data_IF_477113612042
#
_entry.id   IF_477113612042
#
_cell.length_a   1.000
_cell.length_b   1.000
_cell.length_c   1.000
_cell.angle_alpha   90.00
_cell.angle_beta   90.00
_cell.angle_gamma   90.00
#
_symmetry.space_group_name_H-M   'P 1'
#
loop_
_entity.id
_entity.type
_entity.pdbx_description
1 polymer ?
#
# COMPACT_ATOMS: atom_id res chain seq x y z
N UNK A 1 4.04 23.52 -4.09
CA UNK A 1 3.83 22.54 -4.81
C UNK A 1 4.05 21.44 -3.93
N UNK A 2 2.85 20.67 -3.83
CA UNK A 2 2.88 19.17 -3.11
C UNK A 2 2.88 17.47 -4.03
N UNK A 3 3.61 16.91 -3.83
CA UNK A 3 3.59 15.79 -4.05
C UNK A 3 3.55 14.84 -3.23
N UNK A 4 3.00 13.45 -3.77
CA UNK A 4 2.69 12.65 -2.70
C UNK A 4 3.58 11.52 -3.03
N UNK A 5 4.15 10.29 -2.03
CA UNK A 5 5.22 9.54 -2.08
C UNK A 5 4.42 8.08 -2.11
N UNK A 6 4.43 7.12 -2.51
CA UNK A 6 3.49 5.88 -2.02
C UNK A 6 4.45 4.64 -2.66
N UNK A 7 4.59 3.59 -1.80
CA UNK A 7 5.32 2.31 -2.18
C UNK A 7 4.35 1.09 -1.50
N UNK A 8 4.57 -0.20 -2.05
CA UNK A 8 3.67 -1.56 -1.89
C UNK A 8 2.95 -1.53 -2.05
N UNK A 9 2.04 -1.31 -3.10
CA UNK A 9 0.66 -1.17 -3.24
C UNK A 9 0.07 -2.93 -3.40
N UNK A 10 1.00 -3.86 -3.71
CA UNK A 10 0.37 -5.46 -3.84
C UNK A 10 -1.16 -5.39 -4.07
N UNK A 11 -2.11 -4.82 -5.04
CA UNK A 11 -3.50 -5.50 -5.75
C UNK A 11 -4.35 -4.79 -4.70
N UNK A 12 -3.53 -3.85 -3.81
CA UNK A 12 -4.64 -3.40 -2.64
C UNK A 12 -5.57 -2.62 -2.79
N UNK A 13 -6.56 -2.73 -3.95
CA UNK A 13 -7.54 -1.61 -4.77
C UNK A 13 -8.12 -0.99 -3.21
N UNK A 14 -8.62 -1.37 -1.93
CA UNK A 14 -9.05 -0.06 -1.29
C UNK A 14 -8.11 0.72 -0.32
N UNK A 15 -7.34 0.18 -0.03
CA UNK A 15 -5.66 0.78 0.65
C UNK A 15 -5.82 2.16 -0.51
N UNK A 16 -5.05 1.48 -1.62
CA UNK A 16 -4.94 2.35 -2.77
C UNK A 16 -5.61 3.51 -3.49
N UNK A 17 -7.23 3.39 -3.17
CA UNK A 17 -8.26 4.10 -3.34
C UNK A 17 -8.35 4.98 -2.47
N UNK A 18 -8.04 4.43 -1.31
CA UNK A 18 -7.85 5.34 0.11
C UNK A 18 -6.97 6.32 -0.03
N UNK A 19 -5.31 5.95 -0.31
CA UNK A 19 -4.51 6.96 -0.16
C UNK A 19 -4.53 7.71 -1.30
N UNK A 20 -4.95 7.55 -2.64
CA UNK A 20 -5.32 8.99 -3.45
C UNK A 20 -6.15 9.50 -3.55
N UNK A 21 -7.19 8.82 -2.84
CA UNK A 21 -8.36 9.97 -1.77
C UNK A 21 -8.09 10.83 -1.04
N UNK A 22 -7.41 10.41 -0.14
CA UNK A 22 -6.23 11.40 0.70
C UNK A 22 -5.13 12.57 0.76
N UNK A 23 -4.84 12.09 -1.10
CA UNK A 23 -3.53 12.34 -1.58
C UNK A 23 -4.18 13.67 -2.24
N UNK A 24 -5.05 13.31 -2.45
CA UNK A 24 -6.35 14.87 -3.15
C UNK A 24 -6.79 15.95 -2.61
N UNK A 25 -7.14 15.32 -1.07
CA UNK A 25 -7.51 16.21 -0.48
C UNK A 25 -6.68 16.95 0.30
N UNK A 26 -5.43 16.70 0.34
CA UNK A 26 -3.60 17.56 0.45
C UNK A 26 -3.49 18.54 -0.51
N UNK A 27 -4.54 18.05 -1.73
CA UNK A 27 -3.98 18.59 -3.23
C UNK A 27 -2.70 18.56 -3.54
N UNK A 28 -2.04 17.29 -3.67
CA UNK A 28 -1.01 16.75 -4.84
C UNK A 28 -1.20 16.91 -5.61
N UNK A 29 0.03 17.30 -6.29
CA UNK A 29 -0.29 17.50 -7.53
C UNK A 29 0.39 16.54 -8.28
N UNK A 30 1.14 15.62 -7.73
CA UNK A 30 2.31 14.72 -8.55
C UNK A 30 2.02 13.86 -7.60
N UNK A 31 2.05 12.21 -8.27
CA UNK A 31 2.11 10.96 -7.56
C UNK A 31 3.47 10.63 -7.73
N UNK A 32 4.17 10.20 -6.45
CA UNK A 32 5.49 9.44 -7.36
C UNK A 32 5.54 7.84 -6.50
N UNK A 33 5.45 7.31 -6.92
CA UNK A 33 4.97 5.51 -6.83
C UNK A 33 6.68 4.46 -6.91
N UNK A 34 6.89 4.34 -6.07
CA UNK A 34 8.54 3.53 -5.30
C UNK A 34 8.64 1.85 -5.98
N UNK A 35 7.31 1.75 -5.91
CA UNK A 35 7.89 -0.11 -6.61
C UNK A 35 6.34 -0.87 -6.15
N UNK A 36 6.35 -2.06 -7.09
CA UNK A 36 5.78 -3.44 -6.28
C UNK A 36 4.07 -2.94 -6.42
N UNK A 37 3.62 -2.49 -7.38
CA UNK A 37 2.50 -2.49 -8.16
C UNK A 37 1.65 -3.60 -8.66
N UNK A 38 2.26 -4.54 -8.64
CA UNK A 38 1.79 -5.74 -9.18
C UNK A 38 0.58 -6.26 -10.35
N UNK A 39 -0.01 -5.40 -10.21
CA UNK A 39 -1.54 -5.26 -10.78
C UNK A 39 -1.69 -3.74 -11.62
N UNK A 40 -2.02 -3.79 -12.98
CA UNK A 40 -2.52 -3.06 -14.31
C UNK A 40 -3.88 -2.59 -13.18
N UNK A 41 -4.67 -3.11 -12.86
CA UNK A 41 -6.00 -2.67 -12.00
C UNK A 41 -6.02 -1.68 -10.99
N UNK A 42 -4.46 -1.99 -10.29
CA UNK A 42 -3.52 -0.79 -9.27
C UNK A 42 -3.75 0.72 -10.03
N UNK A 43 -2.89 0.25 -11.39
CA UNK A 43 -2.67 1.46 -11.91
C UNK A 43 -3.92 2.43 -12.03
N UNK A 44 -5.11 1.94 -12.37
CA UNK A 44 -6.47 2.97 -12.74
C UNK A 44 -6.55 3.72 -11.15
N UNK A 45 -6.36 3.05 -10.26
CA UNK A 45 -6.66 4.16 -9.04
C UNK A 45 -5.79 5.86 -9.36
N UNK A 46 -5.33 5.80 -9.71
CA UNK A 46 -3.85 6.93 -9.72
C UNK A 46 -4.50 7.50 -11.15
N UNK A 47 -5.31 7.75 -12.16
CA UNK A 47 -6.28 8.28 -12.76
C UNK A 47 -6.29 10.02 -12.33
N UNK A 48 -6.85 9.98 -11.18
CA UNK A 48 -7.21 11.47 -10.71
C UNK A 48 -5.86 12.14 -10.73
N UNK A 49 -5.07 11.78 -10.51
CA UNK A 49 -3.47 12.38 -10.25
C UNK A 49 -2.61 11.93 -11.43
N UNK A 50 -1.37 13.17 -11.59
CA UNK A 50 -0.36 12.89 -12.58
C UNK A 50 0.68 11.82 -11.48
N UNK A 51 0.77 10.53 -12.55
CA UNK A 51 1.61 9.73 -10.88
C UNK A 51 2.95 9.36 -12.17
N UNK A 52 4.21 8.84 -11.35
CA UNK A 52 5.36 8.38 -12.22
C UNK A 52 5.54 7.26 -11.04
N UNK A 53 5.54 6.20 -12.18
CA UNK A 53 6.09 4.93 -11.12
C UNK A 53 7.28 4.24 -11.84
N UNK A 54 7.71 4.04 -10.59
CA UNK A 54 9.22 2.77 -10.68
C UNK A 54 8.70 1.36 -11.07
N UNK A 55 9.04 0.33 -11.41
CA UNK A 55 9.33 -1.03 -11.09
C UNK A 55 10.13 -1.79 -9.62
N UNK A 56 9.02 -2.50 -8.97
CA UNK A 56 9.59 -3.22 -8.19
C UNK A 56 9.90 -4.48 -8.53
N UNK A 57 10.33 -5.46 -7.28
CA UNK A 57 10.76 -6.58 -8.01
C UNK A 57 9.65 -7.56 -8.08
N UNK A 58 8.28 -7.12 -7.55
CA UNK A 58 7.07 -8.26 -8.26
C UNK A 58 6.44 -8.35 -9.28
N UNK A 59 6.91 -6.65 -10.00
CA UNK A 59 6.43 -6.04 -11.34
C UNK A 59 7.05 -7.03 -12.67
N UNK A 60 6.42 -8.17 -12.63
CA UNK A 60 7.24 -8.99 -13.75
C UNK A 60 6.48 -9.00 -14.89
N UNK A 61 5.32 -8.36 -15.20
CA UNK A 61 4.70 -7.88 -16.44
C UNK A 61 5.06 -6.09 -16.71
N UNK A 62 6.35 -5.89 -16.97
CA UNK A 62 6.44 -4.64 -16.87
C UNK A 62 5.83 -3.82 -18.42
N UNK A 63 5.65 -4.84 -19.33
CA UNK A 63 4.91 -3.81 -20.60
C UNK A 63 3.35 -4.21 -20.30
N UNK A 64 2.69 -5.15 -19.94
CA UNK A 64 1.23 -4.96 -19.36
C UNK A 64 1.16 -3.74 -18.41
N UNK A 65 1.77 -3.53 -17.25
CA UNK A 65 1.52 -2.60 -16.41
C UNK A 65 2.18 -1.33 -17.06
N UNK A 66 3.05 -1.32 -17.97
CA UNK A 66 3.47 0.21 -18.83
C UNK A 66 2.18 0.56 -19.87
N UNK A 67 1.58 -0.64 -20.41
CA UNK A 67 0.47 -0.10 -21.06
C UNK A 67 -0.84 0.63 -20.34
N UNK A 68 -0.89 0.14 -19.11
CA UNK A 68 -1.89 0.92 -18.15
C UNK A 68 -1.35 2.03 -17.67
N UNK A 69 -0.06 1.98 -17.60
CA UNK A 69 0.11 3.63 -16.62
C UNK A 69 0.28 4.41 -18.21
N UNK A 70 0.43 4.48 -19.64
CA UNK A 70 0.10 5.14 -20.38
C UNK A 70 -1.34 5.41 -20.51
N UNK A 71 -2.52 3.99 -20.56
CA UNK A 71 -3.80 4.44 -20.35
C UNK A 71 -4.21 5.79 -19.44
N UNK A 72 -3.70 5.48 -18.38
CA UNK A 72 -3.97 6.65 -17.69
C UNK A 72 -3.38 8.39 -17.68
N UNK A 73 -2.23 8.29 -18.49
CA UNK A 73 -1.70 9.16 -18.65
C UNK A 73 -0.42 9.43 -17.31
N UNK A 74 -0.06 8.29 -16.89
CA UNK A 74 1.09 8.26 -15.80
C UNK A 74 2.84 7.96 -16.99
N UNK A 75 3.51 7.91 -16.27
CA UNK A 75 5.12 8.00 -16.72
C UNK A 75 5.23 6.80 -16.18
N UNK A 76 5.47 5.95 -16.54
CA UNK A 76 6.51 4.43 -16.03
C UNK A 76 7.73 4.58 -16.51
N UNK A 77 9.04 4.54 -15.38
CA UNK A 77 10.43 4.81 -15.39
C UNK A 77 10.72 2.91 -14.67
N UNK A 78 11.78 3.17 -15.13
CA UNK A 78 12.25 1.09 -15.31
C UNK A 78 12.66 1.02 -13.73
N UNK A 79 14.14 0.83 -13.60
CA UNK A 79 14.62 0.78 -12.03
C UNK A 79 14.52 1.94 -10.94
N UNK A 80 14.70 3.02 -11.62
CA UNK A 80 15.04 4.32 -11.16
C UNK A 80 14.24 5.82 -11.80
N UNK A 81 13.64 6.68 -11.11
CA UNK A 81 12.79 8.09 -11.51
C UNK A 81 13.90 9.21 -10.94
N UNK A 82 13.72 9.66 -11.38
CA UNK A 82 14.58 11.68 -11.38
C UNK A 82 13.42 12.66 -11.77
N UNK A 83 13.39 13.71 -11.28
CA UNK A 83 12.83 14.90 -11.59
C UNK A 83 13.47 16.04 -11.22
N UNK A 84 12.81 17.20 -11.36
CA UNK A 84 13.62 18.25 -10.74
C UNK A 84 12.21 19.02 -10.96
N UNK A 85 11.97 19.11 -9.61
CA UNK A 85 10.59 20.15 -9.24
C UNK A 85 10.55 21.35 -8.43
N UNK A 86 10.46 22.04 -8.59
CA UNK A 86 10.66 23.61 -7.80
C UNK A 86 11.91 24.06 -7.72
N UNK A 87 13.32 23.71 -8.90
CA UNK A 87 14.24 23.64 -8.03
C UNK A 87 15.15 22.81 -7.59
N UNK A 88 14.46 21.78 -6.92
CA UNK A 88 14.67 20.59 -6.42
C UNK A 88 14.86 19.52 -6.64
N UNK A 89 15.92 18.90 -6.62
CA UNK A 89 16.06 17.50 -7.45
C UNK A 89 15.69 16.14 -6.31
N UNK A 90 14.56 15.63 -6.75
CA UNK A 90 14.24 14.35 -6.42
C UNK A 90 14.40 12.98 -6.99
N UNK A 91 14.75 12.27 -6.40
CA UNK A 91 15.51 10.95 -6.99
C UNK A 91 14.19 9.37 -6.19
N UNK A 92 14.01 8.62 -7.18
CA UNK A 92 12.94 7.61 -6.29
C UNK A 92 13.25 6.08 -6.73
N UNK A 93 13.40 4.90 -6.11
CA UNK A 93 13.86 3.90 -6.48
C UNK A 93 12.95 2.88 -6.08
N UNK A 94 13.11 1.36 -6.23
CA UNK A 94 12.41 0.59 -5.00
C UNK A 94 13.11 0.14 -3.82
N UNK A 95 14.39 -0.10 -3.83
CA UNK A 95 15.66 0.03 -3.36
C UNK A 95 15.83 -1.84 -3.02
N UNK A 96 15.40 -2.87 -4.02
CA UNK A 96 15.25 -4.27 -4.27
C UNK A 96 17.14 -4.57 -4.21
N UNK A 97 17.85 -3.39 -4.96
CA UNK A 97 19.20 -3.22 -5.40
C UNK A 97 19.65 -1.79 -4.47
N UNK A 98 19.84 -2.72 -3.04
CA UNK A 98 20.27 -1.83 -1.83
C UNK A 98 21.76 -1.01 -2.63
N UNK A 99 22.41 -1.44 -3.79
CA UNK A 99 23.90 -0.30 -4.19
C UNK A 99 23.33 0.52 -4.37
N UNK A 100 22.14 0.48 -5.49
CA UNK A 100 21.58 2.06 -6.21
C UNK A 100 20.84 3.00 -5.02
N UNK A 101 20.29 2.21 -4.13
CA UNK A 101 20.09 3.43 -3.16
C UNK A 101 21.29 4.07 -2.07
N UNK A 102 22.12 3.12 -1.73
CA UNK A 102 24.06 4.47 -1.41
C UNK A 102 24.20 4.80 -2.60
N UNK A 103 24.32 4.54 -3.46
CA UNK A 103 24.89 5.65 -4.49
C UNK A 103 23.95 7.02 -4.76
N UNK A 104 22.53 6.38 -4.74
CA UNK A 104 21.85 7.90 -4.87
C UNK A 104 21.90 8.64 -3.06
N UNK A 105 22.22 8.29 -2.12
CA UNK A 105 22.14 8.93 -1.33
C UNK A 105 23.44 9.34 -0.82
N UNK A 106 24.36 9.17 -1.15
CA UNK A 106 26.23 9.74 -1.37
C UNK A 106 26.04 10.40 -2.54
N UNK A 107 25.75 10.19 -3.71
CA UNK A 107 25.99 11.86 -4.53
C UNK A 107 26.17 13.10 -4.28
N UNK A 108 25.44 13.19 -3.32
CA UNK A 108 25.42 14.45 -2.86
C UNK A 108 24.68 15.49 -4.29
N UNK A 109 24.28 14.66 -4.81
CA UNK A 109 23.28 15.44 -6.30
C UNK A 109 21.77 15.37 -6.06
N UNK A 110 20.85 15.03 -5.66
CA UNK A 110 19.72 14.82 -5.06
C UNK A 110 19.71 15.74 -3.70
N UNK A 111 18.16 16.08 -3.39
CA UNK A 111 17.86 17.24 -2.05
C UNK A 111 17.05 16.04 -2.04
N UNK A 112 16.27 15.00 -2.29
CA UNK A 112 14.87 14.13 -1.72
C UNK A 112 15.32 12.78 -2.56
N UNK A 113 15.61 11.76 -1.93
CA UNK A 113 15.71 9.89 -2.35
C UNK A 113 14.28 9.88 -1.61
N UNK A 114 13.72 9.13 -2.23
CA UNK A 114 12.52 7.88 -1.69
C UNK A 114 12.72 6.54 -2.42
N UNK A 115 12.49 5.83 -1.65
CA UNK A 115 12.92 4.02 -1.46
C UNK A 115 11.06 3.67 -0.92
N UNK A 116 11.28 2.49 -1.48
CA UNK A 116 10.15 1.45 -1.45
C UNK A 116 10.87 0.23 -0.41
N UNK A 117 10.19 -1.10 -0.63
CA UNK A 117 10.87 -1.97 -0.59
C UNK A 117 10.85 -2.86 0.77
N UNK A 118 10.98 -1.95 2.23
CA UNK A 118 11.35 -2.61 3.61
C UNK A 118 10.26 -2.62 3.99
N UNK A 119 9.29 -2.11 3.71
CA UNK A 119 7.72 -1.66 4.53
C UNK A 119 7.76 -1.05 5.70
N UNK A 120 8.53 -0.22 6.23
CA UNK A 120 8.85 0.11 7.41
C UNK A 120 9.28 1.80 6.93
N UNK A 121 8.35 2.54 7.36
CA UNK A 121 8.12 4.01 7.20
C UNK A 121 10.07 4.40 8.03
N UNK A 122 10.36 5.17 7.18
CA UNK A 122 12.23 5.46 7.45
C UNK A 122 12.28 6.79 7.38
N UNK A 123 13.20 7.57 7.50
CA UNK A 123 13.28 9.11 7.35
C UNK A 123 15.00 9.76 7.57
N UNK A 124 15.72 9.58 7.26
CA UNK A 124 16.94 10.31 7.67
C UNK A 124 17.58 11.21 6.46
N UNK A 125 19.01 12.10 6.73
CA UNK A 125 19.22 12.34 6.22
C UNK A 125 20.67 12.50 5.87
N UNK A 126 21.65 12.22 5.09
CA UNK A 126 22.72 11.69 4.91
C UNK A 126 23.40 13.00 4.02
N UNK A 127 23.92 13.50 4.73
CA UNK A 127 24.91 15.12 3.85
C UNK A 127 23.87 16.12 3.50
N UNK A 128 23.44 16.28 2.34
CA UNK A 128 22.41 17.36 2.33
C UNK A 128 21.19 16.79 2.15
N UNK A 129 21.52 15.48 1.64
CA UNK A 129 20.09 14.51 1.23
C UNK A 129 19.47 13.78 2.02
N UNK A 130 17.79 14.56 1.87
CA UNK A 130 17.33 13.74 2.81
C UNK A 130 16.79 12.69 2.39
N UNK A 131 16.38 11.42 2.90
CA UNK A 131 15.86 10.32 2.24
C UNK A 131 14.99 9.73 3.13
N UNK A 132 13.65 8.91 2.86
CA UNK A 132 12.84 8.71 3.19
C UNK A 132 11.88 7.66 2.48
N UNK A 133 11.38 6.74 3.49
CA UNK A 133 10.83 5.75 2.99
C UNK A 133 9.27 6.13 3.15
N UNK A 134 8.29 5.97 2.56
CA UNK A 134 6.29 5.96 2.74
C UNK A 134 6.04 4.99 3.22
N UNK A 135 6.68 3.34 3.89
CA UNK A 135 6.33 2.83 4.89
C UNK A 135 5.47 2.00 3.17
N UNK A 136 4.84 0.84 3.63
CA UNK A 136 3.88 0.13 2.66
C UNK A 136 1.88 0.28 2.44
N UNK A 137 1.65 0.28 1.65
CA UNK A 137 0.04 -0.25 1.56
C UNK A 137 -0.63 -1.65 1.88
N UNK A 138 0.65 -2.25 1.62
CA UNK A 138 0.63 -3.73 2.39
C UNK A 138 1.47 -4.20 3.13
N UNK A 139 0.68 -4.98 3.76
CA UNK A 139 1.29 -5.75 5.20
C UNK A 139 2.28 -4.64 6.16
N UNK A 140 2.05 -3.44 5.85
CA UNK A 140 2.23 -2.67 7.14
C UNK A 140 1.19 -2.53 7.92
N UNK A 141 1.56 -1.48 9.27
CA UNK A 141 1.03 -1.93 10.16
C UNK A 141 1.77 -0.13 11.40
N UNK A 142 0.85 0.92 11.27
CA UNK A 142 0.13 1.44 9.76
C UNK A 142 0.44 1.44 8.90
N UNK A 143 -0.29 1.44 8.17
CA UNK A 143 -0.10 1.57 6.67
C UNK A 143 -0.48 3.16 6.28
N UNK A 144 1.05 3.49 5.71
CA UNK A 144 1.28 5.27 5.38
C UNK A 144 1.72 5.40 4.13
N UNK A 145 1.19 6.45 3.41
CA UNK A 145 2.24 7.44 2.62
C UNK A 145 2.84 8.59 3.17
N UNK A 146 3.38 9.31 2.14
CA UNK A 146 3.87 10.72 2.36
C UNK A 146 3.47 11.59 1.96
N UNK A 147 3.66 13.17 2.26
CA UNK A 147 2.98 14.01 1.44
C UNK A 147 4.47 14.86 1.46
N UNK A 148 5.08 15.60 0.62
CA UNK A 148 6.31 16.13 0.84
C UNK A 148 5.68 17.96 0.09
N UNK A 149 5.28 18.98 0.36
CA UNK A 149 5.62 19.99 0.19
C UNK A 149 7.02 20.70 -0.26
N UNK A 150 7.44 20.55 -1.78
CA UNK A 150 8.72 20.61 -2.00
C UNK A 150 9.22 22.05 -1.90
N UNK A 151 8.38 23.39 -1.84
CA UNK A 151 9.20 24.65 -1.31
C UNK A 151 9.28 24.90 0.15
N UNK A 152 8.35 24.70 1.30
CA UNK A 152 8.80 24.40 2.31
C UNK A 152 9.33 23.15 3.18
N UNK A 153 9.88 21.69 2.18
CA UNK A 153 10.88 21.35 2.50
C UNK A 153 9.85 20.11 3.90
N UNK A 154 8.47 20.37 3.83
CA UNK A 154 7.67 20.10 4.97
C UNK A 154 7.52 18.63 4.44
N UNK A 155 7.54 17.80 5.15
CA UNK A 155 7.60 15.92 4.86
C UNK A 155 5.92 15.52 5.98
N UNK A 156 5.22 15.21 5.28
CA UNK A 156 3.65 14.91 6.18
C UNK A 156 3.48 13.13 5.92
N UNK A 157 3.77 12.45 7.05
CA UNK A 157 3.53 11.03 6.24
C UNK A 157 1.70 10.89 6.80
N UNK A 158 1.33 10.42 6.10
CA UNK A 158 -0.59 10.09 6.17
C UNK A 158 -0.46 8.77 6.46
N UNK A 159 -1.57 8.42 7.22
CA UNK A 159 -1.60 7.10 7.61
C UNK A 159 -3.16 6.72 7.12
N UNK A 160 -3.38 5.54 6.24
CA UNK A 160 -4.28 4.90 5.92
C UNK A 160 -4.85 4.51 6.26
N UNK A 161 -6.36 4.70 6.60
CA UNK A 161 -7.42 3.84 7.84
C UNK A 161 -8.00 3.23 6.85
N UNK A 162 -8.10 1.74 6.15
CA UNK A 162 -9.13 1.01 5.34
C UNK A 162 -10.03 0.40 6.67
N UNK A 163 -11.51 1.03 6.37
CA UNK A 163 -12.72 0.46 7.63
C UNK A 163 -12.77 -0.91 7.01
N UNK A 164 -12.35 -1.29 7.98
CA UNK A 164 -12.51 -2.89 8.14
C UNK A 164 -13.97 -3.11 7.98
N UNK A 165 -15.06 -3.71 7.53
CA UNK A 165 -16.07 -4.00 7.54
C UNK A 165 -15.95 -4.84 8.99
N UNK A 166 -16.87 -4.45 9.99
CA UNK A 166 -17.20 -5.29 10.78
C UNK A 166 -17.64 -6.71 10.85
N UNK A 167 -17.26 -7.65 11.89
CA UNK A 167 -18.13 -8.59 11.72
C UNK A 167 -17.04 -10.00 12.22
N UNK A 168 -16.89 -10.41 12.85
CA UNK A 168 -17.79 -10.90 13.93
C UNK A 168 -17.44 -10.92 15.30
N UNK A 169 -18.26 -10.19 16.50
CA UNK A 169 -19.92 -10.50 17.15
C UNK A 169 -19.21 -10.91 18.78
N UNK A 170 -18.93 -9.82 19.28
CA UNK A 170 -19.82 -9.87 20.82
C UNK A 170 -21.11 -10.62 21.02
N UNK A 171 -21.41 -12.16 21.06
CA UNK A 171 -22.58 -11.98 21.75
C UNK A 171 -22.44 -12.44 23.47
N UNK A 172 -22.32 -11.65 24.24
CA UNK A 172 -22.50 -11.49 25.60
C UNK A 172 -24.15 -11.29 25.40
N UNK A 173 -24.90 -12.84 26.19
CA UNK A 173 -26.35 -12.19 26.47
C UNK A 173 -26.42 -12.30 27.86
N UNK A 174 -27.17 -11.70 28.24
CA UNK A 174 -27.60 -11.03 29.75
C UNK A 174 -28.58 -12.26 30.08
N UNK A 175 -28.67 -13.06 31.18
CA UNK A 175 -29.60 -13.14 32.39
C UNK A 175 -30.23 -14.00 32.23
N UNK A 176 -30.65 -14.46 33.49
CA UNK A 176 -32.30 -15.22 34.23
C UNK A 176 -32.52 -16.75 33.98
N UNK A 177 -32.72 -17.40 34.51
CA UNK A 177 -32.58 -17.67 36.52
C UNK A 177 -33.35 -18.99 36.62
N UNK A 178 -33.56 -19.44 38.05
CA UNK A 178 -33.59 -20.89 38.21
C UNK A 178 -33.69 -22.44 37.67
N UNK A 179 -33.23 -23.19 38.51
CA UNK A 179 -33.81 -23.56 39.71
C UNK A 179 -33.97 -25.12 39.79
N UNK A 180 -33.27 -25.81 40.78
CA UNK A 180 -33.60 -27.10 40.92
C UNK A 180 -34.18 -28.26 40.23
N UNK A 181 -33.60 -29.61 40.86
CA UNK A 181 -34.26 -30.74 40.60
C UNK A 181 -33.99 -31.72 39.67
N UNK A 182 -33.26 -33.06 39.71
CA UNK A 182 -33.26 -34.45 39.58
C UNK A 182 -33.52 -35.41 37.94
N UNK A 183 -32.52 -35.87 37.96
CA UNK A 183 -32.30 -36.98 36.91
C UNK A 183 -33.73 -38.21 36.91
N UNK A 184 -33.50 -39.35 35.97
CA UNK A 184 -33.20 -39.37 34.55
C UNK A 184 -34.25 -40.35 33.52
N UNK A 185 -33.93 -40.42 32.42
CA UNK A 185 -34.13 -41.69 31.24
C UNK A 185 -34.06 -41.20 29.73
N UNK A 186 -33.25 -42.31 29.28
CA UNK A 186 -32.98 -42.79 28.03
C UNK A 186 -34.45 -43.32 27.83
N UNK A 187 -34.65 -43.68 26.36
CA UNK A 187 -33.71 -44.35 25.53
C UNK A 187 -33.70 -44.19 23.67
N UNK A 188 -32.72 -44.80 23.29
CA UNK A 188 -32.90 -45.67 21.99
C UNK A 188 -33.01 -44.74 20.80
N UNK A 189 -31.70 -44.17 20.13
CA UNK A 189 -31.86 -44.28 18.34
C UNK A 189 -32.64 -45.61 17.74
N UNK A 190 -33.36 -44.88 16.56
CA UNK A 190 -33.40 -45.44 15.33
C UNK A 190 -32.68 -46.24 14.29
N UNK A 191 -31.96 -46.75 13.88
CA UNK A 191 -30.90 -47.13 12.60
C UNK A 191 -31.54 -46.93 11.58
N UNK A 192 -30.63 -46.52 10.45
CA UNK A 192 -31.03 -46.05 9.13
C UNK A 192 -30.67 -47.21 8.37
N UNK A 193 -31.53 -47.95 7.45
CA UNK A 193 -31.08 -48.57 6.78
C UNK A 193 -29.76 -48.19 5.64
N UNK A 194 -29.26 -48.90 5.15
CA UNK A 194 -28.55 -48.90 3.43
C UNK A 194 -28.73 -49.07 2.21
N UNK A 195 -28.50 -48.33 1.16
CA UNK A 195 -28.93 -47.83 0.13
C UNK A 195 -29.24 -48.93 -1.18
N UNK A 196 -29.77 -48.61 -1.90
CA UNK A 196 -30.48 -49.62 -3.40
C UNK A 196 -29.24 -50.25 -3.97
N UNK A 197 -29.06 -51.18 -4.47
CA UNK A 197 -28.13 -51.75 -5.62
C UNK A 197 -28.31 -51.35 -6.98
N UNK A 198 -27.34 -51.18 -8.21
CA UNK A 198 -28.21 -49.82 -9.05
C UNK A 198 -27.99 -51.48 -10.18
N UNK A 199 -28.62 -50.62 -11.42
CA UNK A 199 -29.20 -51.44 -12.23
C UNK A 199 -29.80 -50.83 -13.36
#
# INVERSE_FOLDING_TARGET
MRIGIVSDTHDRAEAVAEAVRLLAEQRVELVLHCGDIESPDTVHFFRPIPTHFVFGNWDKDKARLSAAIKTIGGTAHDSFGALELAGKRIAWVHSHERHQLYQLEHCDYFDYVFYGHTHVREQHRTGKTLVANPGALFRANPKTCIVLDVVTGELKPLIITTSSKSGESTASTPGIGHGGDSVPSLPTLPTTPPAPPGG
#
